data_IF_617070912408
#
_entry.id   IF_617070912408
#
_cell.length_a   1.000
_cell.length_b   1.000
_cell.length_c   1.000
_cell.angle_alpha   90.00
_cell.angle_beta   90.00
_cell.angle_gamma   90.00
#
_symmetry.space_group_name_H-M   'P 1'
#
loop_
_entity.id
_entity.type
_entity.pdbx_description
1 polymer ?
#
# COMPACT_ATOMS: atom_id res chain seq x y z
N UNK A 1 -19.70 -19.19 9.58
CA UNK A 1 -19.27 -18.23 7.97
C UNK A 1 -20.16 -16.68 8.45
N UNK A 2 -19.24 -15.76 8.58
CA UNK A 2 -19.50 -14.82 8.96
C UNK A 2 -19.42 -13.92 7.63
N UNK A 3 -21.10 -13.13 7.35
CA UNK A 3 -21.73 -12.73 5.88
C UNK A 3 -20.82 -11.74 5.01
N UNK A 4 -20.71 -10.78 6.14
CA UNK A 4 -19.50 -9.73 5.65
C UNK A 4 -18.43 -9.56 6.19
N UNK A 5 -17.70 -9.65 6.06
CA UNK A 5 -15.84 -9.63 6.13
C UNK A 5 -15.88 -8.32 5.94
N UNK A 6 -15.13 -7.10 6.07
CA UNK A 6 -14.49 -6.03 5.77
C UNK A 6 -13.35 -5.77 6.30
N UNK A 7 -12.65 -5.50 5.28
CA UNK A 7 -10.96 -5.46 5.51
C UNK A 7 -10.86 -3.41 6.27
N UNK A 8 -9.73 -3.81 6.07
CA UNK A 8 -9.56 -1.94 6.67
C UNK A 8 -9.78 -1.31 4.86
N UNK A 9 -9.78 -0.20 5.38
CA UNK A 9 -10.28 1.05 4.08
C UNK A 9 -8.82 0.85 3.10
N UNK A 10 -9.09 0.80 2.19
CA UNK A 10 -7.98 0.86 0.90
C UNK A 10 -8.33 0.93 -0.99
N UNK A 11 -7.97 2.08 -1.44
CA UNK A 11 -8.10 1.77 -2.86
C UNK A 11 -7.16 1.95 -3.77
N UNK A 12 -6.99 1.10 -4.72
CA UNK A 12 -5.94 1.02 -5.83
C UNK A 12 -6.64 1.91 -7.13
N UNK A 13 -5.25 2.81 -7.55
CA UNK A 13 -5.97 3.77 -8.48
C UNK A 13 -4.75 2.86 -9.63
N UNK A 14 -5.35 2.65 -10.59
CA UNK A 14 -5.02 2.27 -11.98
C UNK A 14 -4.77 3.36 -12.91
N UNK A 15 -3.63 4.02 -12.98
CA UNK A 15 -3.78 5.28 -13.76
C UNK A 15 -2.90 4.80 -15.21
N UNK A 16 -3.79 4.96 -16.31
CA UNK A 16 -3.10 4.74 -17.70
C UNK A 16 -3.11 5.82 -18.41
N UNK A 17 -1.76 6.49 -18.64
CA UNK A 17 -1.77 8.03 -18.93
C UNK A 17 -1.42 7.26 -20.90
N UNK A 18 -0.66 6.46 -21.38
CA UNK A 18 -1.18 5.59 -22.47
C UNK A 18 -1.16 4.12 -22.83
N UNK A 19 -2.37 3.41 -23.81
CA UNK A 19 -2.43 2.01 -23.82
C UNK A 19 -1.19 1.21 -22.75
N UNK A 20 -0.24 1.38 -22.90
CA UNK A 20 0.87 0.42 -22.28
C UNK A 20 1.28 0.63 -21.05
N UNK A 21 1.43 2.03 -20.78
CA UNK A 21 2.11 2.36 -19.44
C UNK A 21 1.08 2.81 -18.32
N UNK A 22 0.37 1.49 -17.78
CA UNK A 22 -0.14 2.17 -16.47
C UNK A 22 0.80 1.74 -15.03
N UNK A 23 0.37 2.50 -13.90
CA UNK A 23 0.31 3.49 -12.71
C UNK A 23 -0.31 3.23 -11.95
N UNK A 24 0.01 1.58 -11.18
CA UNK A 24 -0.87 1.56 -9.85
C UNK A 24 -0.40 2.13 -8.56
N UNK A 25 -1.19 2.90 -7.91
CA UNK A 25 -1.27 4.18 -7.02
C UNK A 25 -2.34 2.98 -5.84
N UNK A 26 -1.87 2.76 -4.84
CA UNK A 26 -2.16 2.37 -3.73
C UNK A 26 -2.91 3.32 -2.41
N UNK A 27 -3.58 3.89 -2.11
CA UNK A 27 -4.73 4.37 -1.34
C UNK A 27 -4.57 3.64 -0.06
N UNK A 28 -3.74 4.25 0.96
CA UNK A 28 -3.70 3.73 2.57
C UNK A 28 -3.42 1.77 2.37
N UNK A 29 -2.90 1.25 3.33
CA UNK A 29 -2.47 0.09 3.90
C UNK A 29 -2.24 -0.61 4.94
N UNK A 30 -3.45 -0.92 5.48
CA UNK A 30 -3.99 -1.10 6.64
C UNK A 30 -3.69 -2.95 7.15
N UNK A 31 -3.76 -2.95 8.12
CA UNK A 31 -3.39 -4.53 8.71
C UNK A 31 -4.13 -5.46 7.67
N UNK A 32 -5.00 -5.52 7.52
CA UNK A 32 -5.82 -6.32 6.41
C UNK A 32 -5.55 -6.24 4.94
N UNK A 33 -4.38 -5.26 4.10
CA UNK A 33 -4.19 -5.35 2.99
C UNK A 33 -3.51 -6.40 2.21
N UNK A 34 -2.80 -7.49 2.97
CA UNK A 34 -2.45 -8.82 2.66
C UNK A 34 -3.39 -9.40 2.10
N UNK A 35 -4.51 -9.42 2.37
CA UNK A 35 -5.81 -10.62 2.54
C UNK A 35 -6.27 -9.28 0.90
N UNK A 36 -6.58 -7.93 0.98
CA UNK A 36 -6.86 -7.22 -0.35
C UNK A 36 -5.77 -7.93 -1.63
N UNK A 37 -4.77 -7.77 -0.76
CA UNK A 37 -4.07 -8.35 -2.23
C UNK A 37 -4.38 -9.78 -3.35
N UNK A 38 -4.12 -10.60 -2.08
CA UNK A 38 -4.66 -12.30 -2.33
C UNK A 38 -6.29 -11.72 -2.77
N UNK A 39 -7.20 -11.23 -2.45
CA UNK A 39 -8.13 -11.55 -3.01
C UNK A 39 -8.55 -10.44 -4.41
N UNK A 40 -8.20 -9.65 -4.69
CA UNK A 40 -8.37 -8.17 -5.34
C UNK A 40 -6.88 -8.20 -6.51
N UNK A 41 -5.70 -8.30 -6.12
CA UNK A 41 -4.61 -8.13 -7.48
C UNK A 41 -4.49 -9.35 -7.90
N UNK A 42 -4.71 -10.32 -7.22
CA UNK A 42 -4.77 -11.63 -8.85
C UNK A 42 -6.02 -11.84 -9.17
N UNK A 43 -7.39 -11.37 -9.22
CA UNK A 43 -8.09 -11.39 -9.61
C UNK A 43 -8.33 -10.19 -10.75
N UNK A 44 -7.77 -8.98 -10.69
CA UNK A 44 -7.75 -7.94 -11.27
C UNK A 44 -6.10 -7.95 -12.12
N UNK A 45 -4.99 -9.29 -12.29
CA UNK A 45 -4.36 -9.06 -12.97
C UNK A 45 -3.03 -8.23 -12.59
N UNK A 46 -2.77 -7.30 -11.50
CA UNK A 46 -2.17 -6.20 -10.96
C UNK A 46 -1.18 -6.84 -10.77
N UNK A 47 0.07 -6.34 -11.02
CA UNK A 47 1.31 -7.45 -11.56
C UNK A 47 2.20 -6.38 -10.16
N UNK A 48 1.76 -5.06 -9.79
CA UNK A 48 2.95 -4.62 -8.87
C UNK A 48 2.14 -3.23 -8.23
N UNK A 49 2.73 -2.62 -7.29
CA UNK A 49 1.95 -0.90 -7.20
C UNK A 49 3.28 -0.45 -7.00
N UNK A 50 3.75 0.84 -7.67
CA UNK A 50 4.15 1.80 -8.15
C UNK A 50 4.72 3.10 -6.93
N UNK A 51 3.63 3.41 -6.26
CA UNK A 51 3.41 4.27 -5.26
C UNK A 51 2.33 4.25 -3.88
N UNK A 52 2.62 4.49 -3.11
CA UNK A 52 1.36 4.66 -1.69
C UNK A 52 1.55 6.02 -1.64
N UNK A 53 -0.40 6.42 -1.28
CA UNK A 53 -0.68 7.35 -0.94
C UNK A 53 -1.32 6.73 0.91
N UNK A 54 -0.72 7.60 1.66
CA UNK A 54 -0.77 7.34 3.04
C UNK A 54 -2.20 8.84 3.44
N UNK A 55 -3.08 8.49 3.87
CA UNK A 55 -4.42 9.38 4.28
C UNK A 55 -4.20 10.08 5.60
N UNK A 56 -3.82 9.19 6.47
CA UNK A 56 -3.47 9.49 7.96
C UNK A 56 -2.71 8.63 8.60
N UNK A 57 -1.95 8.48 10.00
CA UNK A 57 -1.21 8.03 10.68
C UNK A 57 -1.66 6.86 11.40
N UNK A 58 -3.15 6.65 11.18
CA UNK A 58 -3.65 6.08 12.35
C UNK A 58 -3.41 4.23 12.13
N UNK A 59 -3.74 3.54 12.84
CA UNK A 59 -2.95 2.12 12.35
C UNK A 59 -4.08 1.05 11.68
N UNK A 60 -5.15 1.48 10.87
CA UNK A 60 -5.91 0.95 10.06
C UNK A 60 -5.22 1.54 8.42
N UNK A 61 -4.98 2.64 8.73
CA UNK A 61 -4.25 2.87 7.34
C UNK A 61 -2.82 2.93 7.34
N UNK A 62 -1.52 2.17 8.06
CA UNK A 62 -0.49 2.05 8.25
C UNK A 62 0.34 0.59 8.42
N UNK A 63 -0.72 0.06 9.53
CA UNK A 63 -0.01 -1.60 9.76
C UNK A 63 0.39 -2.05 8.95
N UNK A 64 0.07 -2.34 7.49
CA UNK A 64 0.34 -3.02 6.56
C UNK A 64 1.54 -2.66 5.63
N UNK A 65 2.26 -2.00 6.02
CA UNK A 65 3.30 -1.02 5.26
C UNK A 65 4.54 -2.39 4.88
N UNK A 66 4.60 -3.11 5.70
CA UNK A 66 5.96 -4.32 5.69
C UNK A 66 5.13 -5.29 4.72
N UNK A 67 3.50 -5.76 4.68
CA UNK A 67 3.26 -6.39 3.66
C UNK A 67 3.54 -6.13 1.18
N UNK A 68 3.59 -4.58 1.76
CA UNK A 68 3.59 -4.14 0.75
C UNK A 68 4.61 -4.58 -0.26
N UNK A 69 6.13 -5.19 0.47
CA UNK A 69 7.14 -5.87 0.13
C UNK A 69 6.51 -7.36 -0.82
N UNK A 70 5.56 -7.52 -1.20
CA UNK A 70 4.60 -8.81 -1.82
C UNK A 70 4.52 -7.88 -3.45
N UNK A 71 4.39 -7.27 -3.46
CA UNK A 71 3.74 -6.33 -4.37
C UNK A 71 4.90 -5.28 -5.01
N UNK A 72 5.98 -5.14 -4.65
CA UNK A 72 7.00 -4.59 -5.50
C UNK A 72 7.70 -5.12 -6.81
N UNK A 73 7.49 -4.01 -7.73
CA UNK A 73 7.94 -4.52 -8.84
C UNK A 73 9.91 -5.69 -8.65
N UNK A 74 9.47 -6.78 -9.48
CA UNK A 74 10.38 -7.70 -8.95
C UNK A 74 11.68 -6.77 -9.82
N UNK A 75 13.44 -6.72 -8.88
CA UNK A 75 14.42 -7.13 -9.53
C UNK A 75 15.75 -7.88 -9.49
N UNK A 76 16.41 -8.51 -10.48
CA UNK A 76 17.06 -9.47 -10.30
C UNK A 76 18.24 -9.03 -9.29
N UNK A 77 18.64 -8.21 -9.27
CA UNK A 77 20.15 -7.38 -8.53
C UNK A 77 19.49 -7.08 -7.20
N UNK A 78 18.89 -7.21 -6.94
CA UNK A 78 18.05 -6.28 -5.36
C UNK A 78 18.62 -4.72 -5.41
N UNK A 79 18.53 -4.20 -6.79
CA UNK A 79 18.55 -2.93 -6.98
C UNK A 79 17.06 -2.16 -6.97
N UNK A 80 15.94 -2.57 -5.99
CA UNK A 80 14.95 -2.05 -6.25
C UNK A 80 14.65 -0.74 -5.68
N UNK A 81 14.57 0.17 -6.76
CA UNK A 81 13.75 1.40 -5.87
C UNK A 81 12.67 1.35 -4.62
N UNK A 82 13.27 2.06 -3.80
CA UNK A 82 12.36 2.16 -2.34
C UNK A 82 10.88 2.58 -2.80
N UNK A 83 10.00 2.02 -2.79
CA UNK A 83 8.45 2.40 -3.16
C UNK A 83 8.32 3.73 -2.86
N UNK A 84 7.65 4.31 -3.74
CA UNK A 84 7.96 5.84 -2.71
C UNK A 84 6.20 6.18 -2.17
N UNK A 85 6.40 6.73 -1.05
CA UNK A 85 5.06 6.83 0.12
C UNK A 85 5.19 8.15 0.21
N UNK A 86 3.67 9.02 -0.20
CA UNK A 86 3.31 10.33 -0.36
C UNK A 86 2.24 10.15 1.07
N UNK A 87 2.35 10.98 1.69
CA UNK A 87 1.69 11.57 3.30
C UNK A 87 1.71 13.08 3.47
N UNK A 88 0.79 13.53 4.32
CA UNK A 88 0.67 14.93 4.78
C UNK A 88 1.77 15.21 5.58
N UNK A 89 2.90 16.15 6.02
CA UNK A 89 3.68 16.64 6.98
C UNK A 89 3.27 16.30 8.34
N UNK A 90 1.91 16.47 8.66
CA UNK A 90 1.20 16.23 9.94
C UNK A 90 1.35 14.38 10.11
N UNK A 91 0.96 13.95 9.02
CA UNK A 91 1.00 12.45 9.47
C UNK A 91 2.47 11.95 9.87
N UNK A 92 3.46 12.31 8.78
CA UNK A 92 4.87 12.27 8.89
C UNK A 92 5.05 12.39 10.37
N UNK A 93 4.73 13.47 11.07
CA UNK A 93 5.43 14.07 12.43
C UNK A 93 4.94 12.68 13.09
N UNK A 94 3.69 12.81 13.18
CA UNK A 94 2.45 11.54 13.86
C UNK A 94 3.32 9.94 13.60
N UNK A 95 3.92 9.65 12.47
CA UNK A 95 4.41 8.64 12.32
C UNK A 95 5.83 8.53 12.98
N UNK A 96 6.99 9.31 12.83
CA UNK A 96 8.16 9.19 13.79
C UNK A 96 7.51 9.44 14.83
N UNK A 97 6.76 9.86 15.77
CA UNK A 97 6.56 10.28 16.68
C UNK A 97 5.79 9.15 17.87
N UNK A 98 5.03 8.29 16.69
CA UNK A 98 4.46 7.11 17.78
C UNK A 98 5.48 6.08 17.61
N UNK A 99 6.25 5.48 16.26
CA UNK A 99 7.48 5.00 15.70
C UNK A 99 8.20 4.92 17.29
N UNK A 100 8.99 6.45 17.85
CA UNK A 100 10.07 6.60 18.95
C UNK A 100 9.69 6.40 20.49
N UNK A 101 7.66 6.57 20.39
CA UNK A 101 7.31 6.13 21.89
C UNK A 101 6.79 4.58 21.88
N UNK A 102 7.22 3.71 20.86
CA UNK A 102 6.94 2.27 20.45
C UNK A 102 8.13 1.45 20.85
N UNK A 103 9.25 1.97 21.32
CA UNK A 103 10.88 1.51 21.04
C UNK A 103 11.18 1.69 22.81
#
# INVERSE_FOLDING_TARGET
MCISCRCNTSLLIDYCQDERAHKYIIIDVGKTFREQVLRWFVRHKIPCVDSILLTHEHADAILGLDDVRVVQPFSPTNDIDPTPIYLSQFAMDRYYTTALFKL
#
